data_IF_875163756075
#
_entry.id   IF_875163756075
#
_cell.length_a   1.000
_cell.length_b   1.000
_cell.length_c   1.000
_cell.angle_alpha   90.00
_cell.angle_beta   90.00
_cell.angle_gamma   90.00
#
_symmetry.space_group_name_H-M   'P 1'
#
loop_
_entity.id
_entity.type
_entity.pdbx_description
1 polymer ?
#
# COMPACT_ATOMS: atom_id res chain seq x y z
N UNK A 1 -4.40 -6.39 -14.13
CA UNK A 1 -4.49 -5.37 -12.69
C UNK A 1 -4.24 -3.88 -13.58
N UNK A 2 -3.30 -3.61 -14.27
CA UNK A 2 -2.95 -2.03 -14.63
C UNK A 2 -3.73 -1.73 -16.08
N UNK A 3 -3.27 -2.64 -16.95
CA UNK A 3 -4.25 -2.22 -18.08
C UNK A 3 -5.78 -2.21 -18.06
N UNK A 4 -6.45 -3.08 -17.00
CA UNK A 4 -7.85 -2.84 -16.64
C UNK A 4 -8.37 -1.27 -15.57
N UNK A 5 -7.20 -1.36 -14.79
CA UNK A 5 -7.47 -0.15 -13.71
C UNK A 5 -7.16 1.32 -14.87
N UNK A 6 -6.38 1.03 -15.32
CA UNK A 6 -5.83 2.49 -16.44
C UNK A 6 -7.46 2.55 -17.76
N UNK A 7 -7.95 1.84 -18.08
CA UNK A 7 -8.86 1.85 -18.88
C UNK A 7 -10.22 2.37 -18.11
N UNK A 8 -10.19 1.74 -16.95
CA UNK A 8 -11.11 2.23 -16.00
C UNK A 8 -11.44 3.98 -15.50
N UNK A 9 -9.76 4.10 -15.27
CA UNK A 9 -9.53 5.56 -15.02
C UNK A 9 -9.82 6.64 -16.02
N UNK A 10 -9.39 6.23 -17.17
CA UNK A 10 -9.96 6.70 -18.73
C UNK A 10 -11.65 6.88 -18.74
N UNK A 11 -12.12 6.04 -18.71
CA UNK A 11 -13.75 5.65 -18.80
C UNK A 11 -14.36 6.71 -17.57
N UNK A 12 -13.61 6.78 -16.44
CA UNK A 12 -14.39 7.52 -15.08
C UNK A 12 -14.13 9.06 -15.27
N UNK A 13 -12.92 9.46 -15.70
CA UNK A 13 -12.38 10.89 -16.34
C UNK A 13 -13.34 11.28 -17.17
N UNK A 14 -13.33 10.23 -18.69
CA UNK A 14 -14.60 10.84 -19.63
C UNK A 14 -15.92 11.61 -18.97
N UNK A 15 -16.12 10.81 -17.53
CA UNK A 15 -17.73 10.99 -16.80
C UNK A 15 -16.97 12.10 -15.61
N UNK A 16 -16.10 13.16 -15.97
CA UNK A 16 -15.48 13.98 -15.21
C UNK A 16 -15.52 13.48 -13.74
N UNK A 17 -15.32 12.16 -13.35
CA UNK A 17 -15.52 12.07 -12.02
C UNK A 17 -14.14 10.70 -11.61
N UNK A 18 -13.57 11.20 -10.41
CA UNK A 18 -12.67 10.13 -10.41
C UNK A 18 -12.56 8.28 -10.24
N UNK A 19 -11.71 8.02 -10.63
CA UNK A 19 -11.56 6.10 -10.54
C UNK A 19 -11.90 5.43 -8.86
N UNK A 20 -12.81 4.86 -9.11
CA UNK A 20 -12.90 4.04 -7.88
C UNK A 20 -11.63 3.63 -7.09
N UNK A 21 -11.46 3.15 -5.49
CA UNK A 21 -10.79 2.48 -4.99
C UNK A 21 -10.55 1.29 -5.50
N UNK A 22 -9.24 0.69 -5.51
CA UNK A 22 -9.16 -0.31 -5.54
C UNK A 22 -9.80 -1.55 -4.74
N UNK A 23 -10.50 -2.85 -5.23
CA UNK A 23 -10.92 -4.00 -4.54
C UNK A 23 -9.75 -4.78 -3.79
N UNK A 24 -9.96 -5.56 -2.53
CA UNK A 24 -9.17 -6.57 -2.25
C UNK A 24 -8.33 -7.25 -3.14
N UNK A 25 -8.77 -7.41 -4.34
CA UNK A 25 -8.34 -8.58 -5.15
C UNK A 25 -7.16 -8.23 -5.97
N UNK A 26 -7.59 -6.19 -6.14
CA UNK A 26 -6.51 -5.75 -6.98
C UNK A 26 -5.82 -5.08 -6.27
N UNK A 27 -5.91 -5.20 -4.91
CA UNK A 27 -5.18 -4.80 -3.86
C UNK A 27 -4.17 -6.00 -3.78
N UNK A 28 -4.28 -7.47 -3.79
CA UNK A 28 -3.55 -8.56 -3.87
C UNK A 28 -2.54 -8.86 -4.99
N UNK A 29 -3.10 -8.36 -6.47
CA UNK A 29 -2.48 -8.48 -7.24
C UNK A 29 -1.09 -7.48 -7.40
N UNK A 30 -1.89 -6.05 -6.90
CA UNK A 30 -0.80 -5.04 -6.90
C UNK A 30 0.45 -5.24 -5.78
N UNK A 31 -0.13 -6.37 -4.13
CA UNK A 31 1.28 -6.74 -3.76
C UNK A 31 1.93 -7.33 -4.12
N UNK A 32 1.67 -8.29 -5.03
CA UNK A 32 2.70 -9.44 -6.10
C UNK A 32 3.69 -8.19 -6.63
N UNK A 33 3.18 -7.01 -7.59
CA UNK A 33 3.77 -6.24 -8.44
C UNK A 33 4.49 -5.74 -7.42
N UNK A 34 4.20 -5.02 -6.43
CA UNK A 34 5.47 -4.40 -5.26
C UNK A 34 6.24 -5.65 -5.13
N UNK A 35 6.71 -7.13 -5.03
CA UNK A 35 7.53 -7.36 -4.69
C UNK A 35 8.24 -7.94 -5.95
N UNK A 36 7.93 -8.26 -6.98
CA UNK A 36 8.42 -8.28 -8.12
C UNK A 36 8.27 -7.34 -9.51
N UNK A 37 8.19 -5.78 -9.38
CA UNK A 37 7.73 -4.85 -10.25
C UNK A 37 8.53 -5.02 -11.76
N UNK A 38 7.26 -4.84 -13.06
CA UNK A 38 7.54 -5.01 -13.96
C UNK A 38 9.00 -3.64 -14.18
N UNK A 39 10.00 -4.06 -14.88
CA UNK A 39 10.96 -2.87 -15.21
C UNK A 39 9.85 -2.16 -15.71
N UNK A 40 10.55 -1.01 -15.62
CA UNK A 40 10.13 0.80 -15.43
C UNK A 40 9.16 1.09 -15.87
N UNK A 41 8.05 0.10 -14.57
CA UNK A 41 6.78 0.66 -14.18
C UNK A 41 7.23 0.46 -13.10
N UNK A 42 8.08 0.29 -12.11
CA UNK A 42 8.37 0.53 -10.66
C UNK A 42 7.76 1.84 -9.81
N UNK A 43 7.19 2.40 -10.19
CA UNK A 43 6.44 3.77 -9.68
C UNK A 43 5.09 3.50 -9.99
N UNK A 44 4.32 2.70 -10.41
CA UNK A 44 3.10 2.89 -10.81
C UNK A 44 2.17 2.31 -9.55
N UNK A 45 2.92 0.47 -9.56
CA UNK A 45 2.68 -0.05 -8.02
C UNK A 45 2.47 0.79 -6.57
N UNK A 46 3.70 1.71 -6.90
CA UNK A 46 3.88 2.56 -5.71
C UNK A 46 2.74 3.26 -5.44
N UNK A 47 2.51 4.14 -6.50
CA UNK A 47 1.75 5.59 -6.81
C UNK A 47 0.01 4.76 -5.99
N UNK A 48 -0.69 3.73 -6.63
CA UNK A 48 -1.29 2.97 -6.66
C UNK A 48 -1.70 2.42 -4.35
N UNK A 49 -0.51 1.70 -4.40
CA UNK A 49 -1.07 1.55 -2.99
C UNK A 49 -0.68 2.39 -1.72
N UNK A 50 0.08 4.11 -2.34
CA UNK A 50 -0.25 4.99 -1.57
C UNK A 50 -1.57 5.46 -1.73
N UNK A 51 -1.86 5.80 -3.05
CA UNK A 51 -3.02 6.57 -2.94
C UNK A 51 -4.35 5.87 -2.95
N UNK A 52 -4.86 4.66 -3.68
CA UNK A 52 -5.96 3.84 -4.39
C UNK A 52 -6.54 3.08 -3.68
N UNK A 53 -5.75 2.17 -2.74
CA UNK A 53 -6.41 1.83 -1.38
C UNK A 53 -7.09 2.29 -0.84
N UNK A 54 -8.53 2.22 -0.39
CA UNK A 54 -9.47 2.27 0.84
C UNK A 54 -8.28 2.55 2.28
N UNK A 55 -8.40 3.05 3.33
CA UNK A 55 -7.87 3.34 4.46
C UNK A 55 -9.24 2.44 5.38
N UNK A 56 -9.29 2.49 7.04
CA UNK A 56 -9.78 1.96 7.78
C UNK A 56 -9.64 0.27 7.93
N UNK A 57 -10.87 -0.07 8.02
CA UNK A 57 -11.59 -1.59 8.04
C UNK A 57 -11.87 -2.26 6.74
N UNK A 58 -11.88 -1.95 5.47
CA UNK A 58 -12.33 -2.23 4.89
C UNK A 58 -11.05 -3.59 4.18
N UNK A 59 -11.73 -4.56 2.96
CA UNK A 59 -11.00 -5.88 3.02
C UNK A 59 -9.54 -5.32 2.21
N UNK A 60 -9.88 -4.77 1.19
CA UNK A 60 -8.66 -3.88 0.40
C UNK A 60 -7.84 -3.13 1.68
N UNK A 61 -7.93 -2.52 2.40
CA UNK A 61 -7.14 -2.01 3.78
C UNK A 61 -6.38 -3.02 4.62
N UNK A 62 -7.29 -4.30 4.81
CA UNK A 62 -6.36 -5.51 5.42
C UNK A 62 -5.53 -6.02 4.77
N UNK A 63 -5.52 -6.09 3.41
CA UNK A 63 -4.17 -6.87 2.40
C UNK A 63 -2.64 -5.92 2.34
N UNK A 64 -3.43 -4.24 2.44
CA UNK A 64 -2.65 -3.33 2.49
C UNK A 64 -1.73 -3.57 3.78
N UNK A 65 -2.34 -3.28 4.55
CA UNK A 65 -1.66 -3.31 6.02
C UNK A 65 -1.00 -4.26 6.37
N UNK A 66 -1.56 -6.08 5.87
CA UNK A 66 -0.89 -6.92 6.21
C UNK A 66 0.83 -7.28 5.31
N UNK A 67 0.79 -6.42 4.03
CA UNK A 67 1.74 -6.44 3.26
C UNK A 67 3.08 -5.66 3.64
N UNK A 68 2.63 -4.06 3.91
CA UNK A 68 3.48 -3.26 4.78
C UNK A 68 3.83 -3.40 6.09
N UNK A 69 3.08 -4.19 6.52
CA UNK A 69 3.86 -4.74 7.93
C UNK A 69 4.79 -5.96 7.62
N UNK A 70 4.24 -7.13 7.05
CA UNK A 70 5.46 -7.62 6.29
C UNK A 70 7.08 -7.15 6.24
N UNK A 71 6.66 -6.29 4.72
CA UNK A 71 7.57 -5.35 5.03
C UNK A 71 8.53 -4.49 5.88
N UNK A 72 7.64 -3.98 6.37
CA UNK A 72 8.34 -3.13 7.67
C UNK A 72 9.07 -3.76 9.07
N UNK A 73 8.72 -4.93 9.21
CA UNK A 73 9.30 -5.96 10.08
C UNK A 73 10.14 -7.22 9.08
N UNK A 74 10.29 -6.89 7.64
CA UNK A 74 11.17 -7.39 7.33
C UNK A 74 11.03 -9.03 6.90
N UNK A 75 10.25 -9.19 7.24
CA UNK A 75 9.41 -10.70 6.75
C UNK A 75 9.24 -11.22 5.10
N UNK A 76 8.96 -9.92 4.64
CA UNK A 76 8.92 -9.42 2.50
C UNK A 76 9.97 -8.15 2.40
N UNK A 77 10.24 -8.22 1.13
CA UNK A 77 10.99 -7.43 0.49
C UNK A 77 10.63 -6.78 -0.88
N UNK A 78 10.66 -5.67 -0.95
CA UNK A 78 9.80 -4.97 -1.94
C UNK A 78 11.06 -4.33 -2.65
N UNK A 79 11.55 -3.85 -3.83
CA UNK A 79 12.53 -3.60 -4.37
C UNK A 79 12.17 -2.13 -4.65
N UNK A 80 10.75 -1.72 -4.09
CA UNK A 80 10.08 -0.26 -4.21
C UNK A 80 9.64 0.68 -3.22
N UNK A 81 10.11 -0.15 -1.84
CA UNK A 81 9.18 0.07 -0.97
C UNK A 81 10.34 -0.38 0.40
N UNK A 82 10.79 0.54 1.00
CA UNK A 82 11.51 0.17 2.07
C UNK A 82 11.29 -0.26 3.25
N UNK A 83 11.49 -0.53 4.63
CA UNK A 83 10.86 -1.19 5.73
C UNK A 83 10.80 0.05 6.41
N UNK A 84 11.45 1.35 6.23
CA UNK A 84 10.87 2.56 6.70
C UNK A 84 9.81 3.31 6.08
N UNK A 85 9.23 3.27 4.89
CA UNK A 85 8.56 3.41 3.56
C UNK A 85 7.77 2.80 3.70
N UNK A 86 7.44 1.36 4.22
CA UNK A 86 6.18 0.41 4.53
C UNK A 86 5.54 1.13 5.98
N UNK A 87 6.22 1.55 7.09
CA UNK A 87 5.90 2.01 7.93
C UNK A 87 5.16 3.43 7.77
N UNK A 88 5.88 4.20 6.99
CA UNK A 88 5.11 5.37 6.76
C UNK A 88 3.73 5.59 6.31
N UNK A 89 4.12 4.33 5.43
CA UNK A 89 2.28 3.84 4.28
C UNK A 89 1.14 3.22 5.66
N UNK A 90 1.82 2.69 6.45
CA UNK A 90 0.87 2.15 7.49
C UNK A 90 0.19 3.34 8.43
N UNK A 91 0.95 4.73 8.57
CA UNK A 91 0.53 5.78 9.57
C UNK A 91 -0.67 6.46 8.65
N UNK A 92 -0.70 6.40 7.04
CA UNK A 92 -1.83 7.01 6.38
C UNK A 92 -2.98 6.52 6.43
N UNK A 93 -2.91 5.30 7.09
CA UNK A 93 -4.20 4.59 6.78
C UNK A 93 -5.38 5.21 7.80
N UNK A 94 -5.09 5.66 8.79
CA UNK A 94 -6.51 6.50 9.15
C UNK A 94 -7.25 5.48 10.41
N UNK A 95 -6.37 4.46 10.52
CA UNK A 95 -6.75 3.73 11.57
C UNK A 95 -7.15 2.20 11.09
N UNK A 96 -7.21 1.31 12.39
CA UNK A 96 -7.56 0.10 11.79
C UNK A 96 -6.70 -0.86 11.72
N UNK A 97 -6.88 -1.64 10.79
CA UNK A 97 -5.60 -2.86 10.69
C UNK A 97 -4.00 -2.31 10.85
N UNK A 98 -3.87 -1.11 10.79
CA UNK A 98 -2.66 -0.20 10.44
C UNK A 98 -1.80 -0.05 12.21
N UNK A 99 -3.02 -0.41 12.86
CA UNK A 99 -2.46 0.48 14.46
C UNK A 99 -1.58 -0.72 14.89
N UNK A 100 -1.92 -2.20 14.83
CA UNK A 100 -1.26 -3.29 15.78
C UNK A 100 0.26 -2.99 15.38
N UNK A 101 0.02 -3.11 13.90
CA UNK A 101 2.28 -3.21 13.22
C UNK A 101 2.68 -1.92 13.46
N UNK A 102 2.13 -0.64 13.72
CA UNK A 102 2.68 1.08 14.10
C UNK A 102 2.75 0.70 15.39
N UNK A 103 2.45 0.11 16.82
CA UNK A 103 2.75 0.04 18.28
C UNK A 103 3.77 -1.27 18.18
N UNK A 104 3.92 -2.15 17.48
CA UNK A 104 4.92 -3.09 17.47
C UNK A 104 6.09 -2.79 16.82
N UNK A 105 6.15 -1.40 15.97
CA UNK A 105 7.21 -1.34 15.26
C UNK A 105 7.74 -0.57 16.46
N UNK A 106 6.96 0.63 17.62
CA UNK A 106 7.83 1.23 18.05
C UNK A 106 9.41 0.88 19.11
N UNK A 107 9.42 -0.32 19.21
CA UNK A 107 10.58 -0.81 19.63
C UNK A 107 12.15 -1.40 18.41
N UNK A 108 11.59 -0.87 17.10
CA UNK A 108 12.42 -1.18 16.12
C UNK A 108 13.11 -0.29 15.33
N UNK A 109 15.30 -0.76 16.21
CA UNK A 109 15.64 -0.12 16.00
C UNK A 109 15.49 1.38 14.24
N UNK A 110 14.89 0.41 13.42
CA UNK A 110 14.89 1.03 12.19
C UNK A 110 13.89 1.66 11.38
N UNK A 111 12.93 1.09 12.06
CA UNK A 111 11.13 1.56 11.57
C UNK A 111 10.51 2.80 13.31
N UNK A 112 11.07 2.19 14.47
CA UNK A 112 10.80 3.04 15.26
C UNK A 112 10.12 4.64 15.15
N UNK A 113 10.99 5.04 14.69
CA UNK A 113 11.04 6.52 14.32
C UNK A 113 9.98 6.79 13.65
N UNK A 114 9.57 6.36 12.38
CA UNK A 114 8.52 6.71 11.92
C UNK A 114 7.31 6.10 12.03
N UNK A 115 7.49 5.13 12.94
CA UNK A 115 5.87 4.62 13.89
C UNK A 115 5.44 5.65 14.70
N UNK A 116 6.46 6.31 15.64
CA UNK A 116 6.55 6.80 16.53
C UNK A 116 5.20 8.51 15.90
N UNK A 117 6.34 8.80 14.17
CA UNK A 117 5.54 9.85 13.69
C UNK A 117 4.16 9.63 13.24
N UNK A 118 3.65 8.63 12.66
CA UNK A 118 2.94 7.61 12.39
C UNK A 118 1.86 7.79 13.60
#
# INVERSE_FOLDING_TARGET
MLDAYQSHVAERAAQGIPALPLTKDQTAELVKMLQNPPKGLEAQPLDLISYRVPAGVDEAAKVKAEFLDAVAKGKLQSPVISRIKATELLGTMLGGYNIKPLVELLEDKECGAAATEA
#
